data_IF_490509121442
#
_entry.id   IF_490509121442
#
_cell.length_a   1.000
_cell.length_b   1.000
_cell.length_c   1.000
_cell.angle_alpha   90.00
_cell.angle_beta   90.00
_cell.angle_gamma   90.00
#
_symmetry.space_group_name_H-M   'P 1'
#
loop_
_entity.id
_entity.type
_entity.pdbx_description
1 polymer ?
#
# COMPACT_ATOMS: atom_id res chain seq x y z
N UNK A 1 0.59 -20.19 -21.70
CA UNK A 1 -0.65 -20.49 -20.19
C UNK A 1 0.26 -20.28 -18.87
N UNK A 2 1.40 -21.10 -18.61
CA UNK A 2 2.14 -21.64 -17.53
C UNK A 2 2.62 -20.14 -17.23
N UNK A 3 3.36 -18.81 -17.57
CA UNK A 3 3.71 -18.15 -17.68
C UNK A 3 2.42 -17.01 -16.64
N UNK A 4 1.38 -17.27 -17.54
CA UNK A 4 0.42 -16.40 -17.32
C UNK A 4 -0.49 -16.51 -16.01
N UNK A 5 -0.72 -17.94 -15.69
CA UNK A 5 -1.06 -18.69 -14.74
C UNK A 5 -0.23 -18.46 -12.88
N UNK A 6 1.60 -18.39 -13.46
CA UNK A 6 1.97 -18.30 -12.43
C UNK A 6 2.11 -17.13 -11.53
N UNK A 7 2.06 -16.16 -12.70
CA UNK A 7 1.88 -14.42 -12.66
C UNK A 7 0.53 -14.04 -11.81
N UNK A 8 -0.63 -14.64 -12.49
CA UNK A 8 -1.85 -14.46 -12.28
C UNK A 8 -1.70 -14.97 -10.83
N UNK A 9 -1.57 -16.44 -10.15
CA UNK A 9 -1.47 -16.43 -8.48
C UNK A 9 -0.66 -15.70 -7.59
N UNK A 10 0.41 -14.93 -8.35
CA UNK A 10 1.40 -14.43 -7.74
C UNK A 10 0.54 -12.83 -7.22
N UNK A 11 -0.46 -12.26 -8.52
CA UNK A 11 -1.17 -11.30 -8.19
C UNK A 11 -2.33 -11.50 -7.64
N UNK A 12 -2.56 -12.21 -7.29
CA UNK A 12 -3.79 -13.01 -5.78
C UNK A 12 -3.41 -13.08 -4.73
N UNK A 13 -2.05 -13.67 -4.81
CA UNK A 13 -1.16 -13.72 -3.29
C UNK A 13 -1.12 -11.83 -2.54
N UNK A 14 -0.40 -11.53 -3.44
CA UNK A 14 -0.58 -9.71 -3.44
C UNK A 14 -1.76 -9.25 -2.97
N UNK A 15 -2.97 -9.57 -4.18
CA UNK A 15 -4.27 -8.67 -3.54
C UNK A 15 -4.75 -9.27 -1.70
N UNK A 16 -4.39 -10.76 -1.80
CA UNK A 16 -4.76 -11.31 -0.57
C UNK A 16 -4.16 -10.76 0.32
N UNK A 17 -2.75 -10.44 0.42
CA UNK A 17 -1.77 -9.74 1.41
C UNK A 17 -2.45 -8.52 1.83
N UNK A 18 -2.32 -7.71 1.09
CA UNK A 18 -2.67 -5.71 0.94
C UNK A 18 -4.86 -6.47 1.63
N UNK A 19 -5.60 -7.08 1.61
CA UNK A 19 -6.78 -7.04 2.01
C UNK A 19 -6.84 -8.29 3.69
N UNK A 20 -5.94 -8.89 3.47
CA UNK A 20 -6.13 -9.48 5.36
C UNK A 20 -5.89 -8.59 5.81
N UNK A 21 -4.97 -7.78 5.88
CA UNK A 21 -4.07 -6.99 7.20
C UNK A 21 -3.00 -7.46 7.50
N UNK A 22 -2.31 -8.14 6.92
CA UNK A 22 -1.17 -8.67 6.77
C UNK A 22 0.29 -7.86 6.07
N UNK A 23 0.27 -6.92 5.72
CA UNK A 23 0.67 -5.84 5.51
C UNK A 23 0.86 -4.91 6.54
N UNK A 24 0.22 -4.97 7.95
CA UNK A 24 -0.14 -4.12 8.91
C UNK A 24 1.14 -4.90 10.13
N UNK A 25 1.70 -5.98 9.72
CA UNK A 25 2.37 -6.38 10.79
C UNK A 25 3.93 -5.53 11.00
N UNK A 26 4.83 -6.46 11.53
CA UNK A 26 6.04 -5.43 12.13
C UNK A 26 6.16 -4.07 11.85
N UNK A 27 6.94 -4.02 10.97
CA UNK A 27 7.53 -2.17 10.78
C UNK A 27 6.35 -1.21 10.70
N UNK A 28 5.81 -0.98 9.69
CA UNK A 28 4.28 -0.96 9.55
C UNK A 28 3.23 -0.77 11.01
N UNK A 29 3.07 -1.51 11.71
CA UNK A 29 2.17 -1.73 12.81
C UNK A 29 3.33 -0.74 13.86
N UNK A 30 4.51 -1.14 14.34
CA UNK A 30 5.30 -0.05 14.81
C UNK A 30 5.08 1.22 14.79
N UNK A 31 5.53 1.71 13.50
CA UNK A 31 5.17 3.07 13.27
C UNK A 31 3.94 4.05 13.57
N UNK A 32 2.96 2.63 12.75
CA UNK A 32 1.41 3.48 13.20
C UNK A 32 1.10 3.76 14.61
N UNK A 33 1.74 2.91 15.42
CA UNK A 33 1.48 2.76 17.02
C UNK A 33 2.19 3.87 17.66
N UNK A 34 3.69 4.52 16.63
CA UNK A 34 4.09 5.87 17.27
C UNK A 34 3.53 6.89 16.88
N UNK A 35 2.97 6.81 15.71
CA UNK A 35 2.68 7.60 15.00
C UNK A 35 0.96 8.31 15.96
N UNK A 36 -0.05 7.32 15.99
CA UNK A 36 -1.03 7.15 16.92
C UNK A 36 -0.73 7.78 18.44
N UNK A 37 0.40 7.24 19.24
CA UNK A 37 0.78 7.40 20.60
C UNK A 37 1.52 8.19 20.84
N UNK A 38 2.42 9.38 19.68
CA UNK A 38 2.66 11.05 19.99
C UNK A 38 1.41 11.50 19.94
N UNK A 39 0.10 11.26 20.19
CA UNK A 39 -0.75 12.44 20.20
C UNK A 39 -0.85 12.99 19.50
N UNK A 40 -0.32 13.09 18.26
CA UNK A 40 -0.34 14.23 17.05
C UNK A 40 -1.75 13.24 16.16
N UNK A 41 -2.30 12.82 16.51
CA UNK A 41 -3.44 11.92 15.61
C UNK A 41 -4.74 12.68 16.48
N UNK A 42 -4.46 12.57 17.94
CA UNK A 42 -5.63 13.03 18.84
C UNK A 42 -5.32 14.29 18.95
N UNK A 43 -4.44 15.15 18.98
CA UNK A 43 -4.78 16.83 19.12
C UNK A 43 -4.92 17.24 17.70
N UNK A 44 -5.15 16.60 16.99
CA UNK A 44 -5.45 17.26 15.77
C UNK A 44 -7.27 17.27 15.76
N UNK A 45 -7.49 16.02 16.25
CA UNK A 45 -9.10 16.15 16.63
C UNK A 45 -9.43 16.95 17.56
N UNK A 46 -8.51 17.38 18.72
CA UNK A 46 -8.87 18.06 19.88
C UNK A 46 -8.65 19.62 19.68
N UNK A 47 -8.09 20.40 18.84
CA UNK A 47 -7.67 21.88 18.37
C UNK A 47 -8.78 22.03 18.07
N UNK A 48 -10.63 22.01 18.32
CA UNK A 48 -11.44 22.95 18.81
C UNK A 48 -11.36 23.33 19.72
N UNK A 49 -10.72 23.63 20.63
CA UNK A 49 -10.91 23.96 22.19
C UNK A 49 -9.63 24.77 22.33
N UNK A 50 -8.86 26.01 21.85
CA UNK A 50 -7.86 26.48 22.61
C UNK A 50 -6.68 26.49 22.38
N UNK A 51 -5.91 27.52 21.51
CA UNK A 51 -4.52 28.12 21.61
C UNK A 51 -3.84 27.54 22.29
N UNK A 52 -2.63 26.35 21.99
CA UNK A 52 -1.52 26.33 22.21
C UNK A 52 -0.44 25.93 21.00
N UNK A 53 -0.24 27.07 20.12
CA UNK A 53 0.71 27.15 19.22
C UNK A 53 1.93 27.28 18.56
N UNK A 54 2.77 26.71 19.97
CA UNK A 54 4.00 27.69 20.31
C UNK A 54 5.27 27.25 20.68
N UNK A 55 5.02 25.93 21.11
CA UNK A 55 5.87 24.97 21.80
C UNK A 55 6.93 23.70 21.64
N UNK A 56 6.09 22.86 20.02
CA UNK A 56 6.72 21.47 19.54
C UNK A 56 7.51 21.83 18.63
N UNK A 57 7.64 22.85 17.88
CA UNK A 57 8.55 23.10 16.66
C UNK A 57 9.56 23.13 16.77
N UNK A 58 10.62 23.06 18.04
CA UNK A 58 11.84 23.24 17.84
C UNK A 58 12.47 21.95 18.48
N UNK A 59 11.70 21.11 18.75
CA UNK A 59 12.53 19.57 19.28
C UNK A 59 12.71 18.78 17.96
N UNK A 60 12.08 19.10 17.13
CA UNK A 60 11.88 17.98 15.57
C UNK A 60 12.92 18.10 14.77
N UNK A 61 13.48 19.23 14.74
CA UNK A 61 14.96 19.49 13.67
C UNK A 61 15.97 18.07 13.08
N UNK A 62 15.36 17.36 12.10
CA UNK A 62 16.02 16.77 12.09
C UNK A 62 15.76 14.87 11.84
N UNK A 63 14.38 15.13 12.42
CA UNK A 63 13.23 13.73 11.83
C UNK A 63 12.37 13.80 11.25
N UNK A 64 11.86 12.83 10.34
CA UNK A 64 10.68 12.74 9.41
C UNK A 64 10.03 12.67 10.28
N UNK A 65 8.52 13.79 9.88
CA UNK A 65 7.26 13.88 10.38
C UNK A 65 6.63 12.60 10.79
N UNK A 66 6.16 12.25 11.88
CA UNK A 66 5.62 10.14 12.13
C UNK A 66 4.75 10.03 11.22
N UNK A 67 4.03 10.75 10.01
CA UNK A 67 3.08 10.56 9.27
C UNK A 67 4.24 10.02 8.02
N UNK A 68 5.36 10.65 7.78
CA UNK A 68 6.11 10.15 6.64
C UNK A 68 6.97 8.93 6.68
N UNK A 69 7.12 8.44 8.35
CA UNK A 69 8.02 6.67 8.60
C UNK A 69 7.02 6.17 8.44
N UNK A 70 5.35 6.17 8.71
CA UNK A 70 4.64 5.38 8.35
C UNK A 70 4.64 5.18 7.20
N UNK A 71 4.11 6.22 6.20
CA UNK A 71 4.18 6.16 4.52
C UNK A 71 5.27 5.72 4.04
N UNK A 72 6.76 5.40 4.59
CA UNK A 72 7.55 4.85 4.33
C UNK A 72 8.21 3.66 4.70
N UNK A 73 7.26 3.46 5.69
CA UNK A 73 7.11 1.86 6.30
C UNK A 73 6.52 0.66 5.35
N UNK A 74 5.26 1.18 4.88
CA UNK A 74 4.52 1.17 4.30
C UNK A 74 4.85 0.69 2.91
N UNK A 75 5.45 1.75 2.18
CA UNK A 75 6.08 1.80 0.93
C UNK A 75 7.42 0.78 0.97
N UNK A 76 7.92 0.58 2.30
CA UNK A 76 9.09 -0.36 1.92
C UNK A 76 8.39 -1.60 1.77
N UNK A 77 7.19 -2.36 3.01
CA UNK A 77 6.76 -3.28 2.50
C UNK A 77 5.98 -4.01 1.40
N UNK A 78 5.39 -2.58 0.94
CA UNK A 78 4.93 -2.95 -0.34
C UNK A 78 5.70 -3.22 -1.76
N UNK A 79 6.74 -2.85 -1.70
CA UNK A 79 7.80 -2.85 -2.34
C UNK A 79 8.41 -4.77 -2.18
N UNK A 80 8.82 -4.65 -1.02
CA UNK A 80 9.24 -6.10 -0.65
C UNK A 80 8.05 -6.86 -1.00
N UNK A 81 6.52 -7.49 -1.01
CA UNK A 81 5.94 -8.00 -1.30
C UNK A 81 6.22 -8.01 -2.64
N UNK A 82 5.84 -6.84 -3.53
CA UNK A 82 5.56 -6.94 -5.07
C UNK A 82 6.71 -7.11 -5.69
N UNK A 83 7.95 -7.65 -5.14
CA UNK A 83 9.48 -7.95 -5.89
C UNK A 83 9.47 -9.40 -5.46
N UNK A 84 9.12 -9.70 -3.84
CA UNK A 84 9.00 -11.28 -3.77
C UNK A 84 8.09 -12.09 -4.62
N UNK A 85 6.67 -11.68 -4.14
CA UNK A 85 5.99 -12.31 -5.63
C UNK A 85 6.38 -12.11 -6.84
N UNK A 86 6.66 -11.28 -7.64
CA UNK A 86 7.40 -11.45 -8.66
C UNK A 86 8.41 -12.88 -8.64
N UNK A 87 9.05 -12.75 -8.09
CA UNK A 87 10.46 -13.80 -8.06
C UNK A 87 10.04 -15.03 -8.46
N UNK A 88 8.85 -14.74 -7.16
CA UNK A 88 8.44 -16.28 -7.13
C UNK A 88 7.69 -16.55 -8.62
N UNK A 89 6.89 -15.99 -8.89
CA UNK A 89 6.16 -16.38 -10.57
C UNK A 89 6.93 -16.65 -11.35
N UNK A 90 8.61 -15.76 -11.68
CA UNK A 90 9.25 -15.93 -12.46
C UNK A 90 10.22 -17.58 -12.39
N UNK A 91 10.40 -17.78 -11.08
CA UNK A 91 10.95 -18.88 -10.62
C UNK A 91 9.94 -19.85 -11.02
N UNK A 92 8.70 -20.08 -10.53
CA UNK A 92 7.62 -21.37 -10.96
C UNK A 92 7.52 -21.30 -12.48
N UNK A 93 7.23 -19.88 -13.05
CA UNK A 93 7.33 -20.18 -14.94
C UNK A 93 8.78 -21.27 -15.10
N UNK A 94 9.53 -20.34 -14.44
CA UNK A 94 10.92 -21.38 -15.16
C UNK A 94 10.59 -22.69 -14.87
N UNK A 95 10.51 -23.50 -13.70
CA UNK A 95 10.70 -24.56 -13.20
C UNK A 95 9.58 -25.38 -13.83
N UNK A 96 8.15 -24.97 -14.51
CA UNK A 96 7.05 -25.73 -15.41
C UNK A 96 7.94 -25.25 -16.66
N UNK A 97 8.08 -24.46 -17.07
CA UNK A 97 8.76 -24.24 -18.82
C UNK A 97 9.96 -25.83 -19.05
N UNK A 98 10.78 -26.19 -17.97
CA UNK A 98 11.84 -26.77 -17.97
C UNK A 98 11.14 -28.06 -17.58
N UNK A 99 10.07 -28.76 -16.96
CA UNK A 99 9.35 -29.48 -16.76
C UNK A 99 8.22 -29.57 -18.32
N UNK A 100 8.03 -28.99 -18.98
CA UNK A 100 7.60 -29.18 -19.93
C UNK A 100 8.01 -29.36 -21.24
N UNK A 101 9.66 -28.74 -21.56
CA UNK A 101 10.24 -29.35 -22.26
C UNK A 101 10.56 -28.48 -22.91
N UNK A 102 10.41 -27.35 -22.52
CA UNK A 102 10.93 -25.80 -23.18
C UNK A 102 12.33 -25.69 -23.76
N UNK A 103 12.61 -25.49 -24.76
CA UNK A 103 13.69 -25.77 -25.74
C UNK A 103 14.92 -24.63 -24.47
N UNK A 104 15.98 -24.64 -24.22
CA UNK A 104 16.87 -23.96 -23.58
C UNK A 104 17.53 -22.63 -24.28
N UNK A 105 16.75 -22.44 -25.55
CA UNK A 105 17.17 -21.10 -26.10
C UNK A 105 15.63 -20.19 -25.92
N UNK A 106 14.84 -20.73 -26.28
CA UNK A 106 13.89 -19.81 -25.58
C UNK A 106 13.93 -19.51 -23.83
N UNK A 107 14.27 -20.52 -23.04
CA UNK A 107 13.91 -20.25 -21.66
C UNK A 107 15.08 -19.22 -21.60
N UNK A 108 16.31 -19.06 -22.09
CA UNK A 108 17.10 -18.13 -21.80
C UNK A 108 16.44 -16.81 -22.77
N UNK A 109 16.35 -16.82 -23.59
CA UNK A 109 15.70 -15.89 -24.24
C UNK A 109 14.81 -14.87 -23.21
N UNK A 110 13.84 -15.71 -22.14
CA UNK A 110 12.69 -15.00 -21.52
C UNK A 110 13.10 -14.74 -20.34
N UNK A 111 14.43 -15.50 -19.66
CA UNK A 111 15.36 -14.81 -18.77
C UNK A 111 15.86 -13.76 -19.44
N UNK A 112 16.50 -13.43 -20.04
CA UNK A 112 17.26 -12.34 -20.36
C UNK A 112 16.45 -10.95 -20.54
N UNK A 113 14.93 -11.37 -20.58
CA UNK A 113 13.88 -10.00 -20.69
C UNK A 113 13.26 -9.60 -19.33
N UNK A 114 13.50 -10.69 -18.56
CA UNK A 114 13.28 -10.49 -16.93
C UNK A 114 14.32 -9.43 -16.42
N UNK A 115 12.91 -8.60 -15.61
CA UNK A 115 14.11 -7.63 -15.08
C UNK A 115 15.41 -7.72 -13.81
N UNK A 116 16.36 -7.63 -13.93
CA UNK A 116 17.32 -7.74 -12.62
C UNK A 116 16.35 -7.70 -11.63
N UNK A 117 16.91 -8.05 -10.30
CA UNK A 117 16.74 -8.26 -8.89
C UNK A 117 16.43 -6.27 -8.81
N UNK A 118 17.34 -5.76 -8.66
CA UNK A 118 17.84 -4.39 -8.83
C UNK A 118 16.83 -3.69 -9.76
N UNK A 119 16.05 -3.99 -10.85
CA UNK A 119 15.44 -3.38 -11.85
C UNK A 119 14.01 -3.69 -11.35
N UNK A 120 13.78 -4.62 -11.20
CA UNK A 120 12.29 -4.98 -10.23
C UNK A 120 12.23 -4.32 -9.32
N UNK A 121 12.95 -4.24 -8.03
CA UNK A 121 12.89 -3.23 -6.80
C UNK A 121 12.59 -1.61 -7.12
N UNK A 122 13.49 -0.67 -8.44
CA UNK A 122 13.18 0.22 -8.95
C UNK A 122 11.42 0.24 -9.56
N UNK A 123 11.10 -0.66 -9.98
CA UNK A 123 10.04 -0.63 -10.99
C UNK A 123 8.38 -0.61 -9.43
N UNK A 124 8.89 -1.45 -8.66
CA UNK A 124 8.07 -1.93 -7.58
C UNK A 124 8.56 -0.47 -6.60
N UNK A 125 9.55 0.27 -6.67
CA UNK A 125 9.10 1.47 -5.83
C UNK A 125 8.76 2.49 -6.68
N UNK A 126 8.81 2.89 -8.17
CA UNK A 126 8.18 3.95 -8.87
C UNK A 126 6.92 3.14 -8.70
N UNK A 127 6.25 2.14 -8.90
CA UNK A 127 4.87 2.17 -8.78
C UNK A 127 4.19 2.21 -7.62
N UNK A 128 4.69 1.89 -6.25
CA UNK A 128 4.48 1.98 -5.35
C UNK A 128 4.30 3.64 -4.10
N UNK A 129 5.02 4.47 -5.13
CA UNK A 129 5.36 5.93 -4.71
C UNK A 129 4.70 6.59 -5.56
N UNK A 130 4.04 6.11 -7.15
CA UNK A 130 2.70 6.67 -7.80
C UNK A 130 1.35 6.37 -6.87
N UNK A 131 1.31 5.54 -6.83
CA UNK A 131 0.11 4.86 -5.44
C UNK A 131 -0.23 5.50 -4.59
N UNK A 132 0.96 5.71 -3.53
CA UNK A 132 1.07 6.76 -3.08
C UNK A 132 0.16 8.56 -2.60
N UNK A 133 0.96 8.60 -3.86
CA UNK A 133 0.91 9.80 -4.51
C UNK A 133 -0.91 10.12 -5.16
N UNK A 134 -1.49 9.15 -5.45
CA UNK A 134 -2.73 9.04 -5.79
C UNK A 134 -3.34 9.01 -4.89
N UNK A 135 -3.09 8.11 -3.09
CA UNK A 135 -4.10 8.39 -2.26
C UNK A 135 -4.20 9.64 -1.50
N UNK A 136 -2.61 10.19 -1.75
CA UNK A 136 -2.70 12.09 -1.27
C UNK A 136 -3.42 12.70 -2.57
N UNK A 137 -3.99 12.33 -3.42
CA UNK A 137 -4.38 13.32 -3.95
C UNK A 137 -6.24 12.52 -4.32
N UNK A 138 -6.42 11.62 -3.74
CA UNK A 138 -7.79 11.48 -3.48
C UNK A 138 -8.30 12.01 -1.93
N UNK A 139 -7.50 12.14 -0.91
CA UNK A 139 -7.53 12.55 0.22
C UNK A 139 -7.62 14.57 -0.26
N UNK A 140 -7.10 14.73 -0.96
CA UNK A 140 -6.86 16.56 -1.25
C UNK A 140 -8.39 16.62 -1.82
N UNK A 141 -8.64 15.69 -3.21
CA UNK A 141 -9.78 16.13 -3.88
C UNK A 141 -11.24 15.86 -2.85
N UNK A 142 -11.19 15.47 -1.96
CA UNK A 142 -12.24 15.28 -1.13
C UNK A 142 -12.12 16.30 -0.13
N UNK A 143 -11.14 16.84 0.49
CA UNK A 143 -10.92 17.85 1.54
C UNK A 143 -10.81 19.30 0.39
N UNK A 144 -11.26 19.27 -0.16
CA UNK A 144 -11.81 20.78 -1.19
C UNK A 144 -13.23 21.38 -0.67
N UNK A 145 -14.10 20.75 -0.24
CA UNK A 145 -15.44 21.41 0.92
C UNK A 145 -14.91 22.10 1.63
N UNK A 146 -15.00 23.63 1.99
CA UNK A 146 -14.18 24.45 2.95
C UNK A 146 -14.79 23.77 4.29
N UNK A 147 -15.79 22.84 4.93
CA UNK A 147 -15.69 22.56 6.05
C UNK A 147 -14.63 21.57 6.57
N UNK A 148 -14.59 20.80 5.41
CA UNK A 148 -13.90 19.42 5.29
C UNK A 148 -12.07 20.15 5.68
N UNK A 149 -12.23 21.59 4.80
CA UNK A 149 -10.52 21.91 5.41
C UNK A 149 -9.98 22.30 5.90
N UNK A 150 -10.84 22.71 7.00
CA UNK A 150 -10.25 23.41 8.75
C UNK A 150 -10.33 22.27 9.64
N UNK A 151 -11.09 20.61 9.29
CA UNK A 151 -10.71 19.91 9.88
C UNK A 151 -9.31 18.98 9.40
N UNK A 152 -9.51 18.80 8.12
CA UNK A 152 -8.29 18.38 7.43
C UNK A 152 -6.92 19.56 7.78
N UNK A 153 -6.78 20.67 8.16
CA UNK A 153 -6.21 21.71 8.54
C UNK A 153 -5.17 20.75 9.79
N UNK A 154 -5.82 19.88 10.79
CA UNK A 154 -5.58 19.83 12.13
C UNK A 154 -4.58 18.26 11.39
N UNK A 155 -4.79 17.43 10.98
CA UNK A 155 -4.30 16.27 10.56
C UNK A 155 -3.31 16.54 9.45
N UNK A 156 -3.27 17.53 8.69
CA UNK A 156 -2.79 17.53 7.58
C UNK A 156 -2.68 16.52 6.59
N UNK A 157 -2.89 16.63 5.32
CA UNK A 157 -2.62 16.03 4.43
C UNK A 157 -2.21 14.55 4.27
N UNK A 158 -1.12 14.96 4.90
CA UNK A 158 0.27 13.73 4.64
C UNK A 158 -0.58 12.50 5.89
N UNK A 159 -1.18 13.04 6.76
CA UNK A 159 -1.74 12.24 8.12
C UNK A 159 -2.94 11.69 8.05
N UNK A 160 -3.83 12.69 7.16
CA UNK A 160 -4.92 12.12 6.64
C UNK A 160 -4.94 10.71 5.30
N UNK A 161 -3.60 10.89 4.59
CA UNK A 161 -3.11 9.92 3.26
C UNK A 161 -2.37 8.81 4.14
N UNK A 162 -1.99 9.08 5.06
CA UNK A 162 -1.18 7.34 6.22
C UNK A 162 -2.38 7.29 6.30
N UNK A 163 -3.39 7.84 6.98
CA UNK A 163 -5.16 7.05 7.61
C UNK A 163 -5.43 6.28 6.78
N UNK A 164 -5.77 7.07 5.46
CA UNK A 164 -6.46 6.32 4.04
C UNK A 164 -5.42 4.85 4.00
N UNK A 165 -4.42 4.97 3.50
CA UNK A 165 -3.49 4.22 3.46
C UNK A 165 -3.63 3.10 4.55
N UNK A 166 -3.63 3.03 5.52
CA UNK A 166 -3.97 1.77 6.94
C UNK A 166 -5.42 1.11 6.46
N UNK A 167 -5.92 1.86 6.27
CA UNK A 167 -7.27 1.63 6.20
C UNK A 167 -7.32 0.43 4.87
N UNK A 168 -6.88 1.38 4.06
CA UNK A 168 -6.36 0.46 2.59
C UNK A 168 -5.95 -1.12 3.31
N UNK A 169 -5.26 -1.66 3.86
CA UNK A 169 -4.81 -2.57 4.34
C UNK A 169 -5.53 -3.45 5.25
N UNK A 170 -6.00 -2.31 5.88
CA UNK A 170 -7.13 -2.98 6.79
C UNK A 170 -8.63 -4.19 6.24
N UNK A 171 -8.45 -5.09 6.75
CA UNK A 171 -9.21 -6.01 6.86
C UNK A 171 -10.57 -5.54 7.26
N UNK A 172 -11.35 -4.94 6.11
CA UNK A 172 -12.79 -4.43 6.33
C UNK A 172 -13.70 -5.51 6.26
N UNK A 173 -13.88 -6.58 6.19
CA UNK A 173 -14.52 -7.52 5.56
C UNK A 173 -15.21 -7.37 7.64
N UNK A 174 -16.30 -7.04 7.59
CA UNK A 174 -17.16 -7.45 8.38
C UNK A 174 -15.91 -7.75 10.09
N UNK A 175 -16.31 -6.80 10.72
CA UNK A 175 -15.87 -6.90 12.12
C UNK A 175 -17.07 -7.41 13.19
N UNK A 176 -17.48 -8.32 12.76
CA UNK A 176 -18.78 -9.12 13.60
C UNK A 176 -18.32 -10.20 13.90
N UNK A 177 -17.10 -10.01 15.33
CA UNK A 177 -17.19 -11.13 16.13
C UNK A 177 -15.44 -11.86 15.78
N UNK A 178 -15.29 -11.65 17.37
CA UNK A 178 -14.15 -12.19 18.42
C UNK A 178 -12.91 -12.67 17.75
N UNK A 179 -12.41 -12.37 16.45
CA UNK A 179 -11.03 -11.93 16.39
C UNK A 179 -10.42 -10.78 16.40
N UNK A 180 -10.58 -10.25 17.31
CA UNK A 180 -9.81 -8.61 17.32
C UNK A 180 -8.50 -8.84 17.71
N UNK A 181 -7.40 -9.35 16.89
CA UNK A 181 -6.09 -8.89 16.65
C UNK A 181 -5.48 -7.86 16.41
N UNK A 182 -4.15 -7.53 17.19
CA UNK A 182 -3.78 -6.27 17.19
C UNK A 182 -4.38 -5.33 16.10
N UNK A 183 -4.48 -6.44 14.66
CA UNK A 183 -4.14 -5.27 13.27
C UNK A 183 -6.09 -4.75 14.04
N UNK A 184 -6.97 -4.72 14.46
CA UNK A 184 -8.39 -4.60 14.19
C UNK A 184 -8.57 -3.31 15.04
N UNK A 185 -7.76 -3.27 16.05
CA UNK A 185 -7.92 -1.96 16.68
C UNK A 185 -7.62 -0.68 15.97
N UNK A 186 -6.00 -1.13 15.39
CA UNK A 186 -5.92 0.22 14.58
C UNK A 186 -6.26 0.24 13.02
N UNK A 187 -7.20 -0.68 12.43
CA UNK A 187 -7.83 -0.65 11.69
C UNK A 187 -9.87 0.35 11.88
N UNK A 188 -10.16 0.24 13.37
CA UNK A 188 -10.99 0.53 13.79
C UNK A 188 -11.13 1.88 13.94
N UNK A 189 -9.57 2.41 14.94
CA UNK A 189 -9.18 3.44 14.88
C UNK A 189 -9.17 4.76 13.75
N UNK A 190 -8.33 3.84 12.17
CA UNK A 190 -8.14 4.41 11.29
C UNK A 190 -9.33 4.74 10.24
N UNK A 191 -10.53 4.26 10.60
CA UNK A 191 -11.96 4.11 10.03
C UNK A 191 -12.57 5.24 10.88
N UNK A 192 -12.57 5.36 12.29
CA UNK A 192 -13.00 6.51 13.15
C UNK A 192 -12.50 7.90 12.75
N UNK A 193 -11.10 7.76 12.62
CA UNK A 193 -10.30 9.17 12.26
C UNK A 193 -10.95 9.80 11.36
N UNK A 194 -11.05 8.60 10.03
CA UNK A 194 -11.51 8.96 8.94
C UNK A 194 -12.74 9.42 8.77
N UNK A 195 -13.70 8.91 9.04
CA UNK A 195 -15.26 8.94 8.99
C UNK A 195 -15.53 10.45 10.15
N UNK A 196 -15.29 10.73 10.58
CA UNK A 196 -15.15 11.56 11.80
C UNK A 196 -14.93 13.32 10.80
N UNK A 197 -13.69 12.66 9.89
CA UNK A 197 -13.05 14.20 8.86
C UNK A 197 -13.70 14.01 7.35
N UNK A 198 -13.94 12.86 7.15
CA UNK A 198 -14.75 12.85 5.90
C UNK A 198 -15.84 12.69 5.72
N UNK A 199 -16.78 11.71 6.94
CA UNK A 199 -17.80 10.55 6.18
C UNK A 199 -17.96 9.48 6.03
N UNK A 200 -18.41 9.03 6.14
CA UNK A 200 -18.55 7.70 6.38
C UNK A 200 -18.60 7.42 4.62
N UNK A 201 -19.39 7.92 4.07
CA UNK A 201 -19.61 7.42 2.40
C UNK A 201 -18.44 8.28 1.63
N UNK A 202 -17.53 9.29 1.90
CA UNK A 202 -16.35 9.69 1.25
C UNK A 202 -15.58 8.92 1.50
N UNK A 203 -15.36 8.32 2.96
CA UNK A 203 -14.08 7.39 3.39
C UNK A 203 -14.14 6.04 2.26
N UNK A 204 -15.17 5.47 2.68
CA UNK A 204 -15.69 4.11 1.60
C UNK A 204 -14.92 4.48 -0.17
N UNK A 205 -15.73 5.40 -0.29
CA UNK A 205 -15.43 5.62 -2.00
C UNK A 205 -13.56 6.11 -2.20
N UNK A 206 -12.97 6.99 -1.23
CA UNK A 206 -11.94 7.00 -0.90
C UNK A 206 -11.16 5.24 -1.18
N UNK A 207 -10.96 4.52 0.01
CA UNK A 207 -10.71 3.55 0.45
C UNK A 207 -10.89 2.68 -0.81
N UNK A 208 -12.25 2.51 -1.50
CA UNK A 208 -12.36 1.58 -3.10
C UNK A 208 -11.72 1.93 -4.03
N UNK A 209 -11.53 3.34 -4.55
CA UNK A 209 -10.74 3.71 -5.34
C UNK A 209 -9.03 3.39 -5.29
N UNK A 210 -8.62 3.94 -4.10
CA UNK A 210 -7.36 3.35 -3.32
C UNK A 210 -6.72 2.45 -3.54
N UNK A 211 -7.36 0.74 -3.57
CA UNK A 211 -7.46 -0.28 -3.69
C UNK A 211 -7.20 -0.47 -4.89
N UNK A 212 -8.85 -0.44 -5.80
CA UNK A 212 -8.66 -0.48 -7.47
C UNK A 212 -7.42 -0.27 -7.66
N UNK A 213 -6.83 1.16 -7.70
CA UNK A 213 -5.69 2.05 -8.53
C UNK A 213 -4.74 0.97 -8.17
N UNK A 214 -4.43 0.18 -6.84
CA UNK A 214 -3.27 -0.70 -6.25
C UNK A 214 -3.32 -2.22 -7.48
N UNK A 215 -4.65 -2.30 -7.12
CA UNK A 215 -4.51 -3.75 -8.17
C UNK A 215 -4.46 -3.47 -9.66
N UNK A 216 -4.97 -2.31 -10.03
CA UNK A 216 -4.61 -2.30 -11.74
C UNK A 216 -3.51 -2.21 -12.06
N UNK A 217 -2.18 -1.43 -10.78
CA UNK A 217 -1.25 -1.55 -10.97
C UNK A 217 0.35 -2.39 -11.17
N UNK A 218 -0.21 -3.43 -9.98
CA UNK A 218 -0.18 -4.74 -9.73
C UNK A 218 -0.80 -5.53 -10.65
N UNK A 219 -1.57 -5.55 -11.30
CA UNK A 219 -2.11 -6.36 -12.42
C UNK A 219 -1.00 -5.91 -13.65
N UNK A 220 -0.83 -4.98 -14.10
CA UNK A 220 0.05 -4.22 -15.12
C UNK A 220 1.76 -5.00 -14.90
N UNK A 221 2.32 -4.69 -13.87
CA UNK A 221 3.04 -5.35 -13.46
C UNK A 221 3.41 -7.03 -13.69
N UNK A 222 2.04 -7.81 -12.84
CA UNK A 222 2.67 -9.17 -13.26
C UNK A 222 2.36 -9.77 -15.06
N UNK A 223 1.15 -8.73 -15.29
CA UNK A 223 1.62 -9.08 -16.84
C UNK A 223 2.54 -8.94 -17.97
N UNK A 224 3.09 -7.71 -17.47
CA UNK A 224 4.45 -6.95 -18.09
C UNK A 224 5.44 -8.39 -18.11
N UNK A 225 5.69 -8.63 -16.85
CA UNK A 225 6.43 -10.13 -16.54
C UNK A 225 6.15 -11.55 -17.02
N UNK A 226 5.10 -11.80 -16.99
CA UNK A 226 4.41 -12.92 -18.08
C UNK A 226 4.69 -12.57 -19.45
N UNK A 227 4.22 -11.43 -20.32
CA UNK A 227 4.86 -11.34 -21.05
C UNK A 227 6.17 -11.44 -21.83
N UNK A 228 7.43 -11.15 -21.02
CA UNK A 228 8.73 -11.69 -21.01
C UNK A 228 9.15 -12.88 -21.48
N UNK A 229 8.10 -13.91 -20.46
CA UNK A 229 8.10 -15.13 -21.17
C UNK A 229 7.48 -16.06 -22.38
N UNK A 230 6.32 -14.69 -22.10
CA UNK A 230 5.19 -15.52 -23.61
C UNK A 230 5.65 -15.41 -25.00
N UNK A 231 6.60 -13.93 -24.98
CA UNK A 231 7.17 -13.48 -26.43
C UNK A 231 8.41 -14.10 -26.54
N UNK A 232 8.94 -14.57 -25.65
CA UNK A 232 9.88 -15.89 -25.86
C UNK A 232 9.67 -16.91 -26.79
N UNK A 233 8.55 -17.51 -26.37
CA UNK A 233 7.77 -18.57 -27.38
C UNK A 233 8.04 -18.09 -28.80
N UNK A 234 8.43 -18.94 -30.13
CA UNK A 234 8.62 -19.05 -31.26
C UNK A 234 6.64 -19.07 -31.75
N UNK A 235 6.38 -18.48 -32.63
CA UNK A 235 4.91 -18.40 -33.18
C UNK A 235 4.61 -19.67 -34.08
#
# INVERSE_FOLDING_TARGET
RAATSEHDDALERVIEATEDGSMLHGEVLARWQEFVGTGDLFRSLEVQVGRVRDRVTSLLRGRPAPAKRVEQAIGSSLVELLVAESQRACLATERSWRRAGTSQQALNRALAEVPSQTGLEVVAAALVHDWQRQVLTLVRAEGSDKRLTARLLSLGVNGAGVVLMILVFAHTGGLTGGEVGIAGGTAILAQRVLEAVFGDQAMRGMTKRAREDLSERATALFANQAKCFTDALPL
#
